data_IF_751790007627
#
_entry.id   IF_751790007627
#
_cell.length_a   1.000
_cell.length_b   1.000
_cell.length_c   1.000
_cell.angle_alpha   90.00
_cell.angle_beta   90.00
_cell.angle_gamma   90.00
#
_symmetry.space_group_name_H-M   'P 1'
#
loop_
_entity.id
_entity.type
_entity.pdbx_description
1 polymer ?
#
# COMPACT_ATOMS: atom_id res chain seq x y z
N UNK A 1 -20.16 17.58 -17.16
CA UNK A 1 -20.64 16.47 -16.29
C UNK A 1 -19.61 15.59 -17.06
N UNK A 2 -18.10 14.59 -16.62
CA UNK A 2 -17.37 14.14 -17.05
C UNK A 2 -17.71 12.70 -16.44
N UNK A 3 -17.20 11.51 -17.46
CA UNK A 3 -17.05 10.17 -17.18
C UNK A 3 -15.64 9.77 -17.36
N UNK A 4 -14.86 9.15 -16.52
CA UNK A 4 -13.86 8.71 -16.34
C UNK A 4 -13.93 7.34 -15.59
N UNK A 5 -12.93 6.39 -16.51
CA UNK A 5 -12.84 5.13 -16.32
C UNK A 5 -11.11 5.33 -15.51
N UNK A 6 -11.06 4.61 -13.63
CA UNK A 6 -10.01 4.49 -13.32
C UNK A 6 -9.70 3.66 -12.35
N UNK A 7 -8.32 3.22 -12.22
CA UNK A 7 -8.16 2.03 -11.89
C UNK A 7 -8.20 2.18 -10.57
N UNK A 8 -8.83 1.08 -9.50
CA UNK A 8 -9.05 1.24 -8.21
C UNK A 8 -8.56 -0.05 -7.73
N UNK A 9 -8.08 -0.09 -6.17
CA UNK A 9 -7.49 -0.96 -5.31
C UNK A 9 -5.89 -0.25 -5.28
N UNK A 10 -5.38 -1.16 -4.03
CA UNK A 10 -4.32 -0.97 -3.69
C UNK A 10 -3.33 -2.60 -3.35
N UNK A 11 -2.54 -2.62 -3.70
CA UNK A 11 -1.31 -3.59 -2.66
C UNK A 11 -0.98 -3.85 -1.59
N UNK A 12 -1.94 -4.47 -0.83
CA UNK A 12 -2.11 -4.78 0.96
C UNK A 12 -1.06 -3.99 1.22
N UNK A 13 -0.64 -3.21 2.56
CA UNK A 13 0.50 -3.52 3.27
C UNK A 13 0.92 -4.68 3.66
N UNK A 14 0.47 -5.75 4.17
CA UNK A 14 0.75 -7.11 4.45
C UNK A 14 1.98 -7.36 3.68
N UNK A 15 1.63 -7.49 2.43
CA UNK A 15 2.28 -8.47 0.85
C UNK A 15 3.15 -7.18 0.70
N UNK A 16 3.12 -6.36 0.92
CA UNK A 16 4.45 -5.42 0.68
C UNK A 16 5.45 -5.77 1.59
N UNK A 17 5.21 -5.86 3.22
CA UNK A 17 5.83 -6.21 4.33
C UNK A 17 6.70 -7.83 4.25
N UNK A 18 5.65 -8.34 3.52
CA UNK A 18 6.17 -9.85 3.31
C UNK A 18 7.13 -10.21 2.59
N UNK A 19 7.48 -9.52 1.42
CA UNK A 19 8.67 -8.94 0.12
C UNK A 19 9.84 -8.68 0.56
N UNK A 20 9.41 -7.27 1.55
CA UNK A 20 10.34 -6.65 1.88
C UNK A 20 11.43 -7.79 2.97
N UNK A 21 10.52 -7.95 4.23
CA UNK A 21 11.00 -9.09 5.03
C UNK A 21 11.56 -10.53 4.12
N UNK A 22 11.01 -11.19 3.21
CA UNK A 22 12.12 -11.81 2.22
C UNK A 22 13.08 -11.57 1.45
N UNK A 23 13.16 -10.29 1.03
CA UNK A 23 14.11 -9.71 0.47
C UNK A 23 15.57 -9.64 1.50
N UNK A 24 15.27 -9.04 2.61
CA UNK A 24 16.21 -9.11 3.66
C UNK A 24 16.77 -10.37 3.96
N UNK A 25 15.64 -11.24 4.33
CA UNK A 25 16.64 -12.43 4.67
C UNK A 25 17.25 -13.41 3.23
N UNK A 26 17.16 -12.50 2.01
CA UNK A 26 17.47 -13.32 0.74
C UNK A 26 18.42 -12.52 0.03
N UNK A 27 19.16 -11.52 1.28
CA UNK A 27 20.22 -10.49 0.20
C UNK A 27 19.35 -9.77 -1.36
N UNK A 28 18.10 -9.47 -0.92
CA UNK A 28 17.60 -8.56 -2.13
C UNK A 28 16.80 -9.53 -2.86
N UNK A 29 16.89 -11.05 -3.55
CA UNK A 29 17.01 -11.93 -4.35
C UNK A 29 14.75 -12.04 -4.55
N UNK A 30 14.04 -11.28 -3.46
CA UNK A 30 12.74 -11.36 -3.64
C UNK A 30 12.06 -9.96 -4.32
N UNK A 31 13.16 -8.46 -4.29
CA UNK A 31 13.18 -7.65 -5.18
C UNK A 31 12.06 -7.82 -6.10
N UNK A 32 12.60 -8.61 -7.63
CA UNK A 32 12.50 -8.67 -8.48
C UNK A 32 11.08 -9.21 -8.82
N UNK A 33 11.05 -10.14 -7.64
CA UNK A 33 9.36 -11.27 -7.71
C UNK A 33 8.54 -9.74 -7.34
N UNK A 34 8.44 -9.51 -5.99
CA UNK A 34 8.34 -7.75 -5.58
C UNK A 34 7.65 -7.30 -6.88
N UNK A 35 8.36 -6.90 -7.41
CA UNK A 35 8.54 -5.83 -8.64
C UNK A 35 7.49 -6.77 -9.75
N UNK A 36 7.73 -7.93 -9.86
CA UNK A 36 6.50 -8.35 -10.75
C UNK A 36 5.21 -8.20 -10.28
N UNK A 37 4.82 -8.84 -9.20
CA UNK A 37 3.68 -8.65 -8.31
C UNK A 37 2.85 -7.52 -8.26
N UNK A 38 3.77 -6.09 -7.99
CA UNK A 38 3.43 -5.10 -8.37
C UNK A 38 3.04 -4.70 -9.33
N UNK A 39 3.21 -5.22 -11.13
CA UNK A 39 3.01 -4.90 -11.93
C UNK A 39 1.86 -5.42 -12.38
N UNK A 40 1.80 -6.56 -12.22
CA UNK A 40 0.54 -7.90 -12.26
C UNK A 40 -1.06 -6.88 -11.60
N UNK A 41 -0.56 -6.96 -10.22
CA UNK A 41 -1.57 -5.96 -9.62
C UNK A 41 -2.23 -4.41 -10.34
N UNK A 42 -0.92 -3.50 -10.82
CA UNK A 42 -1.35 -2.49 -11.82
C UNK A 42 -2.20 -2.71 -12.42
N UNK A 43 -2.09 -3.99 -13.85
CA UNK A 43 -2.75 -4.17 -14.33
C UNK A 43 -3.78 -4.72 -14.18
N UNK A 44 -4.09 -5.83 -13.42
CA UNK A 44 -4.87 -6.79 -13.06
C UNK A 44 -6.22 -6.05 -11.93
N UNK A 45 -5.58 -4.45 -11.75
CA UNK A 45 -6.79 -3.85 -10.56
C UNK A 45 -8.07 -3.33 -11.39
N UNK A 46 -9.26 -3.86 -10.53
CA UNK A 46 -10.25 -3.37 -11.19
C UNK A 46 -10.11 -2.47 -12.05
N UNK A 47 -11.35 -1.39 -13.21
CA UNK A 47 -11.26 -0.05 -14.00
C UNK A 47 -12.84 -0.04 -13.08
N UNK A 48 -13.26 1.10 -12.52
CA UNK A 48 -14.16 1.74 -12.18
C UNK A 48 -14.60 3.04 -13.13
N UNK A 49 -15.77 2.67 -13.50
CA UNK A 49 -16.61 4.51 -13.83
C UNK A 49 -16.84 5.47 -12.95
N UNK A 50 -16.38 6.61 -12.95
CA UNK A 50 -16.65 7.55 -12.06
C UNK A 50 -17.56 9.17 -12.62
N UNK A 51 -18.05 9.02 -12.13
CA UNK A 51 -19.10 10.28 -12.67
C UNK A 51 -18.54 11.86 -11.71
N UNK A 52 -17.96 12.64 -12.28
CA UNK A 52 -17.41 13.85 -12.13
C UNK A 52 -18.42 14.92 -12.40
N UNK A 53 -19.05 15.74 -11.86
CA UNK A 53 -19.59 16.92 -11.99
C UNK A 53 -18.90 17.94 -12.00
N UNK A 54 -19.43 18.84 -12.66
CA UNK A 54 -18.13 20.17 -12.87
C UNK A 54 -18.15 20.68 -11.50
N UNK A 55 -16.59 21.22 -11.27
CA UNK A 55 -15.85 22.05 -10.52
C UNK A 55 -15.17 20.49 -10.02
N UNK A 56 -15.67 19.49 -9.60
CA UNK A 56 -15.36 18.33 -8.93
C UNK A 56 -14.05 18.58 -9.31
N UNK A 57 -13.42 17.64 -7.95
CA UNK A 57 -12.12 16.98 -8.76
C UNK A 57 -12.15 15.54 -8.01
N UNK A 58 -11.08 14.22 -8.43
CA UNK A 58 -10.81 12.75 -8.48
C UNK A 58 -9.52 13.23 -7.50
N UNK A 59 -9.82 12.50 -6.08
CA UNK A 59 -8.67 11.89 -5.11
C UNK A 59 -8.43 11.09 -4.71
N UNK A 60 -7.12 9.88 -4.97
CA UNK A 60 -7.07 9.12 -4.41
C UNK A 60 -7.15 8.54 -2.94
N UNK A 61 -7.65 7.56 -1.92
CA UNK A 61 -7.54 7.06 -1.16
C UNK A 61 -7.29 5.78 -0.95
N UNK A 62 -6.32 5.17 -0.45
CA UNK A 62 -5.86 3.57 -0.09
C UNK A 62 -6.37 3.09 -1.55
N UNK A 63 -6.02 3.95 -2.21
CA UNK A 63 -5.91 2.93 -3.51
C UNK A 63 -7.25 3.15 -4.26
N UNK A 64 -8.32 3.78 -3.97
CA UNK A 64 -9.98 4.02 -4.22
C UNK A 64 -10.07 5.91 -4.81
N UNK A 65 -10.58 6.12 -5.54
CA UNK A 65 -11.15 7.13 -5.86
C UNK A 65 -12.09 7.88 -5.69
N UNK A 66 -12.30 9.21 -5.33
CA UNK A 66 -13.28 9.66 -4.48
C UNK A 66 -13.71 10.96 -5.22
N UNK A 67 -14.79 11.27 -5.28
CA UNK A 67 -14.60 12.50 -6.00
C UNK A 67 -15.26 13.49 -4.84
N UNK A 68 -14.70 14.72 -5.27
CA UNK A 68 -14.78 15.64 -4.30
C UNK A 68 -15.27 17.11 -4.59
N UNK A 69 -16.62 17.60 -4.05
CA UNK A 69 -16.65 19.06 -4.59
C UNK A 69 -16.10 20.53 -4.29
N UNK A 70 -15.66 20.83 -4.49
CA UNK A 70 -14.95 22.58 -4.39
C UNK A 70 -14.31 22.30 -3.66
N UNK A 71 -15.11 22.40 -2.57
CA UNK A 71 -15.01 23.00 -0.99
C UNK A 71 -14.49 21.46 -0.34
N UNK A 72 -14.74 20.68 -0.43
CA UNK A 72 -14.63 19.82 0.12
C UNK A 72 -12.85 19.03 0.04
N UNK A 73 -12.59 18.11 1.26
CA UNK A 73 -11.14 17.58 1.21
C UNK A 73 -11.16 16.46 1.78
N UNK A 74 -10.40 15.38 1.60
CA UNK A 74 -10.12 14.27 1.93
C UNK A 74 -9.93 14.51 3.69
N UNK A 75 -10.49 13.90 4.39
CA UNK A 75 -10.11 14.63 6.21
C UNK A 75 -8.77 13.62 6.25
N UNK A 76 -7.75 14.18 6.94
CA UNK A 76 -6.44 13.54 7.59
C UNK A 76 -6.75 11.78 8.17
N UNK A 77 -6.08 11.34 7.60
CA UNK A 77 -5.70 9.74 8.62
C UNK A 77 -5.85 10.08 9.88
N UNK A 78 -7.11 9.14 10.48
CA UNK A 78 -6.98 9.35 12.09
C UNK A 78 -5.79 8.30 12.39
N UNK A 79 -5.25 8.65 13.28
CA UNK A 79 -3.84 8.75 14.21
C UNK A 79 -3.69 6.78 14.17
N UNK A 80 -4.85 6.29 14.01
CA UNK A 80 -5.24 4.92 14.29
C UNK A 80 -4.74 3.93 13.19
N UNK A 81 -5.58 4.65 11.90
CA UNK A 81 -5.28 4.15 10.65
C UNK A 81 -3.65 4.38 10.18
N UNK A 82 -3.21 5.34 10.71
CA UNK A 82 -1.68 5.33 10.54
C UNK A 82 -0.70 4.12 11.47
N UNK A 83 -1.05 3.98 12.38
CA UNK A 83 -0.43 3.58 13.51
C UNK A 83 -0.62 1.79 12.82
N UNK A 84 -1.42 1.70 12.18
CA UNK A 84 -1.57 -0.04 11.58
C UNK A 84 -1.06 0.05 10.58
N UNK A 85 -0.74 0.87 9.60
CA UNK A 85 0.24 1.10 8.43
C UNK A 85 1.71 0.66 9.15
N UNK A 86 2.30 1.80 10.07
CA UNK A 86 3.36 2.01 10.47
C UNK A 86 3.76 0.10 11.34
N UNK A 87 2.69 -0.07 11.97
CA UNK A 87 2.91 -1.77 12.65
C UNK A 87 2.96 -2.47 11.25
N UNK A 88 2.16 -2.27 10.56
CA UNK A 88 2.48 -3.50 9.42
C UNK A 88 3.52 -3.43 8.88
N UNK A 89 4.30 -2.14 8.88
CA UNK A 89 6.15 -2.07 8.16
C UNK A 89 6.99 -2.21 9.41
N UNK A 90 6.73 -1.84 10.42
CA UNK A 90 7.45 -2.22 11.45
C UNK A 90 7.60 -3.54 12.14
N UNK A 91 6.76 -4.78 11.63
CA UNK A 91 6.79 -6.04 12.00
C UNK A 91 8.46 -6.92 11.31
N UNK A 92 8.15 -6.72 10.15
CA UNK A 92 9.03 -7.37 9.60
C UNK A 92 10.74 -7.15 10.21
N UNK A 93 10.90 -5.58 10.40
CA UNK A 93 12.29 -5.16 11.09
C UNK A 93 11.86 -5.99 12.42
N UNK A 94 10.94 -5.87 13.42
CA UNK A 94 10.87 -6.51 14.49
C UNK A 94 11.21 -7.94 14.85
N UNK A 95 10.94 -8.56 13.75
CA UNK A 95 11.15 -10.19 13.09
C UNK A 95 12.37 -10.74 12.98
N UNK A 96 13.06 -9.74 12.25
CA UNK A 96 14.78 -9.70 12.30
C UNK A 96 15.67 -9.44 13.11
N UNK A 97 15.11 -8.41 13.84
CA UNK A 97 15.72 -7.76 14.93
C UNK A 97 15.98 -9.12 16.18
N UNK A 98 14.72 -9.86 16.81
CA UNK A 98 14.37 -11.00 17.27
C UNK A 98 15.40 -12.01 16.87
N UNK A 99 15.64 -12.26 15.79
CA UNK A 99 16.18 -13.15 14.91
C UNK A 99 17.71 -13.38 15.00
N UNK A 100 18.41 -12.58 15.08
CA UNK A 100 19.50 -11.34 15.26
C UNK A 100 20.19 -11.62 16.74
N UNK A 101 19.27 -11.01 17.47
CA UNK A 101 19.23 -11.59 18.81
C UNK A 101 19.32 -12.68 19.46
N UNK A 102 18.29 -13.76 18.92
CA UNK A 102 17.96 -15.09 19.31
C UNK A 102 19.93 -15.99 18.87
N UNK A 103 20.25 -15.14 17.48
CA UNK A 103 21.11 -15.82 17.24
C UNK A 103 22.76 -15.53 17.64
N UNK A 104 23.08 -14.22 18.43
CA UNK A 104 23.76 -13.51 19.40
C UNK A 104 24.21 -14.11 20.90
N UNK A 105 22.18 -14.39 21.37
CA UNK A 105 22.50 -15.39 22.55
C UNK A 105 22.69 -16.89 22.57
N UNK A 106 23.02 -17.22 21.61
CA UNK A 106 23.39 -19.16 21.01
C UNK A 106 24.21 -19.46 21.24
N UNK A 107 25.39 -18.17 20.36
CA UNK A 107 26.76 -18.19 19.58
C UNK A 107 27.46 -17.89 20.57
#
# INVERSE_FOLDING_TARGET
MQTLYLKSGSLGHAWHAAHILLSVLTCGWWLPIYGLHALISVVTRPTVQVQVPEGHRVEYRNGHPNVLAPDEYLEPRATREKAVIVAAYASPVLIIAALVFGLIIRG
#
